data_IF_372429194360
#
_entry.id   IF_372429194360
#
_cell.length_a   1.000
_cell.length_b   1.000
_cell.length_c   1.000
_cell.angle_alpha   90.00
_cell.angle_beta   90.00
_cell.angle_gamma   90.00
#
_symmetry.space_group_name_H-M   'P 1'
#
loop_
_entity.id
_entity.type
_entity.pdbx_description
1 polymer ?
#
# COMPACT_ATOMS: atom_id res chain seq x y z
N UNK A 1 15.50 -14.65 6.99
CA UNK A 1 14.87 -14.06 8.06
C UNK A 1 13.78 -13.03 7.20
N UNK A 2 14.17 -12.18 6.90
CA UNK A 2 13.38 -10.82 6.51
C UNK A 2 12.15 -11.66 5.31
N UNK A 3 12.50 -12.84 4.67
CA UNK A 3 11.59 -13.05 3.28
C UNK A 3 10.48 -13.76 4.26
N UNK A 4 10.33 -14.30 5.58
CA UNK A 4 9.37 -14.47 6.09
C UNK A 4 8.55 -13.56 6.65
N UNK A 5 9.10 -12.45 7.22
CA UNK A 5 8.79 -11.56 7.85
C UNK A 5 7.93 -10.75 6.66
N UNK A 6 8.96 -10.46 4.97
CA UNK A 6 7.76 -9.44 3.80
C UNK A 6 6.85 -10.66 4.11
N UNK A 7 6.61 -11.97 3.95
CA UNK A 7 5.52 -12.92 3.53
C UNK A 7 4.36 -12.26 4.47
N UNK A 8 4.96 -12.41 5.86
CA UNK A 8 3.83 -12.03 6.59
C UNK A 8 3.39 -10.48 6.89
N UNK A 9 4.12 -9.92 6.63
CA UNK A 9 3.61 -8.27 6.36
C UNK A 9 2.97 -8.04 5.00
N UNK A 10 2.77 -9.13 4.22
CA UNK A 10 2.16 -9.04 2.75
C UNK A 10 0.94 -9.32 2.79
N UNK A 11 0.58 -11.03 3.58
CA UNK A 11 -0.43 -11.43 3.81
C UNK A 11 -1.39 -9.98 4.72
N UNK A 12 -0.85 -9.80 5.90
CA UNK A 12 -1.23 -9.46 7.42
C UNK A 12 -2.00 -7.73 6.45
N UNK A 13 -1.16 -7.33 5.74
CA UNK A 13 -1.57 -6.22 4.96
C UNK A 13 -2.64 -6.35 4.00
N UNK A 14 -2.54 -6.98 3.41
CA UNK A 14 -3.78 -7.48 2.13
C UNK A 14 -5.00 -7.95 2.56
N UNK A 15 -4.72 -8.70 4.13
CA UNK A 15 -6.28 -9.15 5.33
C UNK A 15 -6.71 -7.79 5.50
N UNK A 16 -5.52 -6.77 5.89
CA UNK A 16 -6.28 -5.09 6.55
C UNK A 16 -6.66 -4.88 5.69
N UNK A 17 -6.38 -4.70 3.95
CA UNK A 17 -7.14 -3.58 3.15
C UNK A 17 -8.40 -4.01 2.82
N UNK A 18 -9.20 -5.43 3.09
CA UNK A 18 -10.26 -6.17 3.14
C UNK A 18 -11.64 -6.20 4.39
N UNK A 19 -10.42 -6.34 5.19
CA UNK A 19 -10.79 -6.69 6.32
C UNK A 19 -10.94 -5.73 7.91
N UNK A 20 -9.50 -5.10 7.75
CA UNK A 20 -9.35 -4.01 8.49
C UNK A 20 -9.98 -3.13 8.83
N UNK A 21 -9.50 -2.36 10.54
CA UNK A 21 -10.28 -1.02 11.09
C UNK A 21 -10.19 0.32 9.82
N UNK A 22 -11.52 0.55 9.88
CA UNK A 22 -11.55 1.88 9.06
C UNK A 22 -11.53 1.57 7.12
N UNK A 23 -11.49 0.30 6.70
CA UNK A 23 -12.22 0.45 5.38
C UNK A 23 -13.44 0.65 4.83
N UNK A 24 -13.97 1.41 5.61
CA UNK A 24 -15.14 2.56 5.03
C UNK A 24 -14.53 3.71 4.18
N UNK A 25 -13.60 4.22 5.53
CA UNK A 25 -12.81 5.53 4.72
C UNK A 25 -11.62 5.41 3.76
N UNK A 26 -11.74 6.08 2.77
CA UNK A 26 -10.71 5.96 1.59
C UNK A 26 -9.26 6.08 2.11
N UNK A 27 -9.05 6.96 2.93
CA UNK A 27 -7.60 7.33 2.98
C UNK A 27 -7.32 6.04 3.70
N UNK A 28 -8.18 5.35 5.02
CA UNK A 28 -7.47 4.75 6.04
C UNK A 28 -7.25 3.14 4.91
N UNK A 29 -7.96 2.90 4.28
CA UNK A 29 -8.02 1.76 2.90
C UNK A 29 -6.65 1.84 2.22
N UNK A 30 -6.21 3.01 1.52
CA UNK A 30 -4.66 3.76 1.34
C UNK A 30 -3.57 2.86 2.44
N UNK A 31 -3.82 3.88 3.31
CA UNK A 31 -2.53 3.68 4.14
C UNK A 31 -2.57 2.17 4.63
N UNK A 32 -3.27 1.57 4.69
CA UNK A 32 -3.40 -0.08 4.83
C UNK A 32 -3.06 -1.16 3.70
N UNK A 33 -3.30 -0.57 2.60
CA UNK A 33 -2.33 -1.26 1.58
C UNK A 33 -1.02 -0.58 0.86
N UNK A 34 -0.52 0.33 1.61
CA UNK A 34 1.18 0.54 1.99
C UNK A 34 1.69 -0.55 2.61
N UNK A 35 0.45 -1.00 3.53
CA UNK A 35 1.45 -2.04 4.59
C UNK A 35 1.65 -3.19 3.72
N UNK A 36 0.63 -3.54 2.78
CA UNK A 36 1.17 -4.87 2.32
C UNK A 36 2.16 -4.42 1.03
N UNK A 37 2.38 -3.28 0.59
CA UNK A 37 3.56 -3.11 -0.19
C UNK A 37 4.62 -3.32 0.33
N UNK A 38 5.31 -2.16 1.59
CA UNK A 38 6.28 -2.75 2.33
C UNK A 38 6.56 -3.98 2.15
N UNK A 39 5.56 -5.00 2.88
CA UNK A 39 5.64 -6.57 3.21
C UNK A 39 6.74 -7.01 1.51
N UNK A 40 5.99 -6.72 0.17
CA UNK A 40 6.73 -7.21 -1.07
C UNK A 40 8.06 -6.24 -0.90
N UNK A 41 8.00 -5.14 -1.26
CA UNK A 41 9.24 -4.92 -0.98
C UNK A 41 10.51 -5.41 0.01
N UNK A 42 10.11 -5.83 1.41
CA UNK A 42 11.41 -6.75 2.17
C UNK A 42 11.11 -8.29 0.90
N UNK A 43 10.39 -8.65 0.91
CA UNK A 43 10.79 -9.97 0.19
C UNK A 43 11.64 -9.56 -1.49
N UNK A 44 11.42 -8.50 -2.16
CA UNK A 44 12.19 -8.44 -3.20
C UNK A 44 13.42 -8.14 -2.87
N UNK A 45 13.85 -7.94 -1.57
CA UNK A 45 15.19 -7.02 -1.28
C UNK A 45 16.37 -8.41 -0.65
N UNK A 46 15.36 -9.62 -0.57
CA UNK A 46 15.99 -10.47 -0.07
C UNK A 46 16.53 -11.52 -1.35
N UNK A 47 16.07 -11.32 -2.30
CA UNK A 47 16.42 -11.60 -3.76
C UNK A 47 17.72 -11.42 -4.23
N UNK A 48 18.05 -10.18 -3.87
CA UNK A 48 19.20 -8.89 -4.37
C UNK A 48 18.73 -8.40 -5.88
N UNK A 49 17.03 -8.46 -6.27
CA UNK A 49 16.88 -8.15 -7.16
C UNK A 49 16.19 -6.43 -7.06
N UNK A 50 17.27 -5.62 -6.38
CA UNK A 50 17.83 -4.46 -6.12
C UNK A 50 16.96 -3.65 -7.38
N UNK A 51 16.67 -3.79 -8.40
CA UNK A 51 16.10 -3.59 -9.60
C UNK A 51 14.58 -3.27 -9.61
N UNK A 52 14.17 -4.50 -9.26
CA UNK A 52 12.90 -4.64 -9.11
C UNK A 52 12.39 -3.88 -7.47
N UNK A 53 12.99 -3.69 -6.35
CA UNK A 53 12.89 -3.37 -5.89
C UNK A 53 12.28 -2.14 -5.71
N UNK A 54 13.66 -1.24 -6.41
CA UNK A 54 13.55 -0.08 -6.75
C UNK A 54 12.10 0.61 -7.64
N UNK A 55 12.19 -0.29 -8.84
CA UNK A 55 11.13 -0.12 -9.46
C UNK A 55 9.88 0.15 -8.60
N UNK A 56 9.43 -1.35 -7.76
CA UNK A 56 8.55 -1.63 -6.81
C UNK A 56 8.00 -0.23 -6.21
N UNK A 57 9.08 0.09 -5.25
CA UNK A 57 8.88 1.16 -4.59
C UNK A 57 8.70 2.72 -5.29
N UNK A 58 9.04 2.64 -6.26
CA UNK A 58 8.39 4.09 -7.53
C UNK A 58 7.48 4.25 -7.91
N UNK A 59 6.94 3.17 -7.91
CA UNK A 59 5.39 2.50 -8.59
C UNK A 59 4.59 2.37 -7.60
N UNK A 60 4.75 2.09 -6.16
CA UNK A 60 4.64 1.85 -5.17
C UNK A 60 3.52 3.43 -4.61
N UNK A 61 4.94 4.46 -4.26
CA UNK A 61 4.76 5.62 -4.40
C UNK A 61 3.87 6.64 -5.37
N UNK A 62 4.20 6.36 -6.14
CA UNK A 62 3.45 7.06 -7.23
C UNK A 62 2.23 6.87 -7.63
N UNK A 63 1.61 5.44 -7.23
CA UNK A 63 0.16 5.01 -6.62
C UNK A 63 -0.69 5.20 -5.93
N UNK A 64 0.35 5.40 -4.72
CA UNK A 64 -0.01 6.23 -3.30
C UNK A 64 -0.46 7.68 -3.51
N UNK A 65 0.41 8.51 -4.10
CA UNK A 65 0.29 9.92 -4.51
C UNK A 65 -1.00 9.92 -5.52
N UNK A 66 -1.29 9.12 -6.61
CA UNK A 66 -2.48 9.16 -7.45
C UNK A 66 -3.65 8.62 -6.39
N UNK A 67 -3.19 7.87 -5.97
CA UNK A 67 -4.92 7.37 -5.14
C UNK A 67 -5.08 8.37 -3.88
N UNK A 68 -4.14 9.47 -3.60
CA UNK A 68 -4.61 10.50 -2.35
C UNK A 68 -5.29 11.59 -3.02
N UNK A 69 -4.40 11.84 -4.24
CA UNK A 69 -5.03 13.14 -5.23
C UNK A 69 -6.31 13.02 -5.66
N UNK A 70 -6.68 11.48 -5.78
CA UNK A 70 -8.02 11.31 -6.10
C UNK A 70 -9.24 11.62 -5.01
N UNK A 71 -8.74 11.07 -3.71
CA UNK A 71 -9.08 10.58 -2.93
C UNK A 71 -10.02 11.92 -2.42
N UNK A 72 -9.02 12.91 -2.39
CA UNK A 72 -9.32 14.40 -1.55
C UNK A 72 -10.46 15.38 -3.04
N UNK A 73 -10.08 14.86 -4.07
CA UNK A 73 -10.56 15.47 -5.32
C UNK A 73 -12.41 14.88 -4.87
N UNK A 74 -12.34 13.19 -4.43
CA UNK A 74 -13.89 13.07 -3.96
C UNK A 74 -13.97 13.38 -3.14
N UNK A 75 -13.44 13.79 -2.38
CA UNK A 75 -13.90 14.36 -0.76
C UNK A 75 -14.44 15.90 -1.00
N UNK A 76 -13.55 16.12 -1.82
CA UNK A 76 -14.34 18.04 -2.47
C UNK A 76 -15.47 18.13 -3.14
N UNK A 77 -15.89 16.87 -4.05
CA UNK A 77 -17.09 17.15 -4.53
C UNK A 77 -17.94 16.06 -4.03
N UNK A 78 -17.78 15.80 -3.11
CA UNK A 78 -19.28 14.85 -2.06
C UNK A 78 -19.14 16.17 -0.98
N UNK A 79 -18.63 16.75 -0.59
CA UNK A 79 -18.84 18.10 0.44
C UNK A 79 -19.97 19.04 -0.32
N UNK A 80 -19.48 19.35 -1.81
CA UNK A 80 -20.41 20.24 -2.93
C UNK A 80 -21.80 19.84 -2.86
N UNK A 81 -22.13 18.62 -2.32
CA UNK A 81 -23.81 17.71 -2.81
C UNK A 81 -24.43 18.22 -1.55
#
# INVERSE_FOLDING_TARGET
>A
MFFYTGCILAILGSIATVVGPGVKDPIVRTFNTEVAAIGLSLIFLVYNHTLALMTFIAATAVTTLILLRVITRLEEIGADA
#
